data_IF_662138613329
#
_entry.id   IF_662138613329
#
_cell.length_a   1.000
_cell.length_b   1.000
_cell.length_c   1.000
_cell.angle_alpha   90.00
_cell.angle_beta   90.00
_cell.angle_gamma   90.00
#
_symmetry.space_group_name_H-M   'P 1'
#
loop_
_entity.id
_entity.type
_entity.pdbx_description
1 polymer ?
#
# COMPACT_ATOMS: atom_id res chain seq x y z
N UNK A 1 -27.15 36.28 -35.23
CA UNK A 1 -26.60 35.47 -33.63
C UNK A 1 -27.35 34.28 -33.91
N UNK A 2 -26.73 33.59 -33.49
CA UNK A 2 -27.41 32.17 -33.88
C UNK A 2 -28.33 31.50 -32.58
N UNK A 3 -30.05 31.07 -32.63
CA UNK A 3 -30.63 31.26 -31.86
C UNK A 3 -30.40 30.38 -30.67
N UNK A 4 -29.78 30.60 -29.67
CA UNK A 4 -29.72 29.54 -28.31
C UNK A 4 -31.00 28.69 -27.78
N UNK A 5 -31.10 27.45 -28.28
CA UNK A 5 -31.95 26.49 -28.27
C UNK A 5 -31.98 25.98 -26.74
N UNK A 6 -32.63 25.74 -25.96
CA UNK A 6 -32.79 24.82 -24.67
C UNK A 6 -33.67 24.15 -24.55
N UNK A 7 -33.98 22.81 -24.42
CA UNK A 7 -35.19 22.19 -24.10
C UNK A 7 -35.04 21.05 -23.33
N UNK A 8 -35.74 20.49 -22.49
CA UNK A 8 -35.71 19.42 -21.43
C UNK A 8 -36.91 18.65 -21.52
N UNK A 9 -36.91 17.18 -21.88
CA UNK A 9 -38.15 16.53 -22.16
C UNK A 9 -38.06 15.26 -21.69
N UNK A 10 -38.98 14.88 -21.11
CA UNK A 10 -39.08 13.28 -20.54
C UNK A 10 -39.79 12.31 -21.38
N UNK A 11 -39.38 11.39 -21.56
CA UNK A 11 -39.96 10.01 -22.86
C UNK A 11 -39.78 8.74 -21.99
N UNK A 12 -40.45 7.87 -21.91
CA UNK A 12 -40.17 6.15 -21.53
C UNK A 12 -39.72 5.39 -22.83
N UNK A 13 -38.00 4.51 -22.50
CA UNK A 13 -38.42 3.56 -23.17
C UNK A 13 -38.78 2.39 -23.17
N UNK A 14 -39.74 2.12 -24.35
CA UNK A 14 -41.13 1.48 -24.40
C UNK A 14 -40.00 -0.19 -24.55
N UNK A 15 -38.70 0.29 -25.78
CA UNK A 15 -38.26 -1.06 -26.21
C UNK A 15 -37.56 -1.78 -25.14
N UNK A 16 -37.32 -1.50 -24.07
CA UNK A 16 -36.60 -1.56 -22.63
C UNK A 16 -37.31 -2.07 -21.50
N UNK A 17 -38.49 -2.95 -21.45
CA UNK A 17 -38.80 -3.03 -19.93
C UNK A 17 -37.79 -3.80 -18.99
N UNK A 18 -38.10 -3.35 -17.89
CA UNK A 18 -37.89 -4.15 -16.31
C UNK A 18 -38.53 -5.07 -16.09
N UNK A 19 -37.69 -5.52 -15.20
CA UNK A 19 -38.16 -7.10 -14.93
C UNK A 19 -39.98 -7.23 -14.32
N UNK A 20 -40.37 -5.85 -14.14
CA UNK A 20 -41.71 -5.64 -13.36
C UNK A 20 -42.48 -5.47 -14.34
N UNK A 21 -42.09 -4.94 -15.77
CA UNK A 21 -42.79 -4.70 -16.80
C UNK A 21 -42.96 -3.28 -16.83
N UNK A 22 -42.20 -2.47 -16.51
CA UNK A 22 -42.18 -1.21 -16.66
C UNK A 22 -41.49 -0.77 -17.64
N UNK A 23 -41.51 0.60 -18.24
CA UNK A 23 -40.45 1.05 -19.01
C UNK A 23 -39.83 2.13 -18.30
N UNK A 24 -38.29 2.44 -18.09
CA UNK A 24 -37.77 3.52 -17.59
C UNK A 24 -38.30 4.57 -18.13
N UNK A 25 -38.27 5.55 -17.33
CA UNK A 25 -37.92 6.74 -18.03
C UNK A 25 -36.89 7.52 -17.80
N UNK A 26 -36.89 8.23 -19.17
CA UNK A 26 -35.45 8.79 -19.56
C UNK A 26 -36.03 10.29 -19.85
N UNK A 27 -34.47 11.14 -19.43
CA UNK A 27 -34.57 12.52 -19.73
C UNK A 27 -33.97 13.07 -20.74
N UNK A 28 -34.26 14.11 -21.52
CA UNK A 28 -33.56 14.34 -22.90
C UNK A 28 -33.51 15.80 -23.01
N UNK A 29 -32.61 16.37 -22.67
CA UNK A 29 -31.55 17.83 -22.72
C UNK A 29 -31.02 18.06 -24.30
N UNK A 30 -31.60 19.03 -24.36
CA UNK A 30 -31.43 19.96 -25.82
C UNK A 30 -30.50 21.12 -25.62
N UNK A 31 -29.48 20.80 -26.30
CA UNK A 31 -28.80 22.77 -26.36
C UNK A 31 -27.93 23.28 -27.72
N UNK A 32 -28.29 23.73 -28.34
CA UNK A 32 -28.08 24.43 -29.51
C UNK A 32 -28.20 23.01 -30.74
N UNK A 33 -29.33 22.20 -30.54
CA UNK A 33 -29.19 21.05 -31.47
C UNK A 33 -28.38 19.90 -31.16
N UNK A 34 -28.01 20.31 -30.26
CA UNK A 34 -27.32 18.67 -29.73
C UNK A 34 -28.43 17.91 -28.99
N UNK A 35 -28.11 16.89 -28.62
CA UNK A 35 -28.87 16.22 -27.43
C UNK A 35 -28.39 15.19 -26.81
N UNK A 36 -28.74 15.05 -25.14
CA UNK A 36 -28.09 13.46 -24.22
C UNK A 36 -29.38 13.37 -24.01
N UNK A 37 -29.50 11.80 -23.90
CA UNK A 37 -30.42 11.23 -22.86
C UNK A 37 -30.11 10.70 -21.03
N UNK A 38 -30.67 11.02 -20.35
CA UNK A 38 -30.21 10.92 -19.04
C UNK A 38 -31.49 9.95 -18.51
N UNK A 39 -30.89 8.86 -17.88
CA UNK A 39 -31.60 8.17 -17.15
C UNK A 39 -32.45 8.47 -15.82
N UNK A 40 -33.28 8.65 -15.59
CA UNK A 40 -34.09 9.30 -14.21
C UNK A 40 -34.05 8.47 -12.84
N UNK A 41 -33.78 6.98 -13.21
CA UNK A 41 -33.44 5.82 -12.51
C UNK A 41 -34.93 6.09 -11.47
N UNK A 42 -36.30 6.24 -12.67
CA UNK A 42 -37.42 6.16 -12.11
C UNK A 42 -38.30 4.97 -13.41
N UNK A 43 -39.47 4.28 -13.17
CA UNK A 43 -40.07 3.74 -14.18
C UNK A 43 -41.30 3.99 -14.21
N UNK A 44 -41.95 3.79 -15.14
CA UNK A 44 -43.32 4.01 -15.36
C UNK A 44 -44.22 2.92 -16.18
N UNK A 45 -45.54 2.08 -15.67
CA UNK A 45 -46.31 1.59 -16.56
C UNK A 45 -46.67 2.15 -17.88
N UNK A 46 -46.41 1.38 -18.81
CA UNK A 46 -46.33 1.48 -20.46
C UNK A 46 -47.95 2.43 -20.33
N UNK A 47 -48.53 1.98 -20.13
CA UNK A 47 -50.44 2.47 -20.53
C UNK A 47 -50.75 3.50 -19.72
N UNK A 48 -49.94 3.94 -18.40
CA UNK A 48 -49.73 5.39 -17.44
C UNK A 48 -49.13 6.45 -18.31
N UNK A 49 -48.42 6.31 -19.38
CA UNK A 49 -47.42 6.95 -19.67
C UNK A 49 -48.56 8.37 -20.40
N UNK A 50 -48.12 9.53 -20.22
CA UNK A 50 -48.62 10.54 -21.46
C UNK A 50 -47.57 10.98 -21.94
N UNK A 51 -47.13 11.29 -23.19
CA UNK A 51 -46.43 11.49 -23.65
C UNK A 51 -46.13 12.94 -24.40
N UNK A 52 -47.84 13.39 -24.49
CA UNK A 52 -47.44 14.59 -24.46
C UNK A 52 -47.57 16.05 -23.18
N UNK A 53 -48.19 15.38 -22.03
CA UNK A 53 -47.93 16.06 -21.15
C UNK A 53 -46.78 15.85 -19.53
N UNK A 54 -45.29 14.63 -21.02
CA UNK A 54 -44.50 13.83 -20.41
C UNK A 54 -44.29 13.59 -18.47
N UNK A 55 -45.34 13.27 -18.24
CA UNK A 55 -45.95 12.77 -17.24
C UNK A 55 -46.88 11.23 -16.88
N UNK A 56 -47.46 10.80 -15.91
CA UNK A 56 -48.07 9.54 -15.22
C UNK A 56 -49.18 10.10 -15.48
N UNK A 57 -50.34 9.24 -16.25
CA UNK A 57 -51.53 10.02 -15.85
C UNK A 57 -52.17 9.45 -14.61
N UNK A 58 -51.67 8.39 -13.93
CA UNK A 58 -52.43 7.77 -12.90
C UNK A 58 -52.31 8.62 -12.23
N UNK A 59 -53.58 8.66 -10.72
CA UNK A 59 -53.59 9.40 -9.90
C UNK A 59 -53.11 8.07 -8.54
N UNK A 60 -52.45 7.07 -8.66
CA UNK A 60 -52.01 6.90 -7.74
C UNK A 60 -50.96 7.59 -6.91
N UNK A 61 -50.88 6.84 -5.75
CA UNK A 61 -49.47 7.73 -5.07
C UNK A 61 -48.26 7.61 -5.50
N UNK A 62 -47.74 6.30 -6.21
CA UNK A 62 -46.47 5.81 -7.17
C UNK A 62 -47.02 7.26 -8.63
N UNK A 63 -48.03 7.25 -8.99
CA UNK A 63 -47.84 8.14 -10.24
C UNK A 63 -47.54 10.14 -9.70
N UNK A 64 -47.98 10.08 -8.31
CA UNK A 64 -48.13 11.49 -7.94
C UNK A 64 -46.82 11.47 -7.64
N UNK A 65 -45.92 11.00 -7.04
CA UNK A 65 -44.58 10.32 -6.48
C UNK A 65 -43.64 10.97 -7.71
N UNK A 66 -43.84 9.94 -8.86
CA UNK A 66 -43.11 10.16 -9.91
C UNK A 66 -43.22 11.18 -11.05
N UNK A 67 -44.54 12.18 -11.17
CA UNK A 67 -44.65 13.38 -11.58
C UNK A 67 -44.37 14.45 -10.67
N UNK A 68 -44.50 14.65 -9.93
CA UNK A 68 -43.52 15.31 -8.35
C UNK A 68 -41.72 15.43 -8.43
N UNK A 69 -41.56 14.34 -8.73
CA UNK A 69 -39.81 13.64 -8.78
C UNK A 69 -39.57 14.25 -10.11
N UNK A 70 -40.31 14.33 -11.54
CA UNK A 70 -39.91 14.83 -12.58
C UNK A 70 -40.09 16.80 -12.68
N UNK A 71 -41.34 17.12 -11.77
CA UNK A 71 -41.09 18.12 -12.16
C UNK A 71 -39.84 18.96 -11.70
N UNK A 72 -39.24 18.30 -10.35
CA UNK A 72 -38.04 18.93 -9.34
C UNK A 72 -36.94 18.80 -10.40
N UNK A 73 -36.87 17.79 -11.01
CA UNK A 73 -35.66 17.26 -11.96
C UNK A 73 -35.80 18.62 -13.61
N UNK A 74 -36.82 18.87 -13.19
CA UNK A 74 -36.62 19.78 -14.73
C UNK A 74 -36.23 20.48 -13.86
N UNK A 75 -36.98 21.28 -12.95
CA UNK A 75 -36.57 22.81 -12.45
C UNK A 75 -34.90 22.63 -12.12
N UNK A 76 -34.72 21.82 -11.72
CA UNK A 76 -32.66 21.69 -11.41
C UNK A 76 -32.43 22.12 -12.60
N UNK A 77 -32.61 21.03 -13.81
CA UNK A 77 -31.98 21.45 -14.93
C UNK A 77 -32.09 22.82 -15.52
N UNK A 78 -33.10 23.33 -15.41
CA UNK A 78 -33.17 24.82 -15.80
C UNK A 78 -32.58 25.77 -14.87
N UNK A 79 -31.96 25.42 -13.71
CA UNK A 79 -31.42 26.36 -12.79
C UNK A 79 -30.16 26.05 -12.79
N UNK A 80 -29.73 25.01 -13.52
CA UNK A 80 -28.28 24.32 -13.97
C UNK A 80 -28.16 25.35 -15.28
N UNK A 81 -29.01 25.37 -16.34
CA UNK A 81 -28.77 25.99 -17.43
C UNK A 81 -28.92 27.46 -17.09
N UNK A 82 -29.35 28.14 -16.23
CA UNK A 82 -29.22 29.83 -16.24
C UNK A 82 -27.97 29.84 -15.19
N UNK A 83 -27.58 29.05 -14.57
CA UNK A 83 -25.94 29.01 -13.81
C UNK A 83 -25.09 29.43 -14.63
N UNK A 84 -25.30 28.33 -15.33
CA UNK A 84 -23.78 28.41 -16.73
C UNK A 84 -23.96 29.87 -17.66
N UNK A 85 -25.06 29.79 -17.73
CA UNK A 85 -24.99 31.15 -18.77
C UNK A 85 -24.81 32.20 -17.68
N UNK A 86 -24.88 32.74 -17.10
CA UNK A 86 -24.10 33.72 -15.93
C UNK A 86 -23.30 33.92 -15.72
N UNK A 87 -22.54 32.59 -16.03
CA UNK A 87 -20.90 32.38 -16.37
C UNK A 87 -20.05 32.70 -17.42
N UNK A 88 -20.86 32.90 -18.24
CA UNK A 88 -20.55 33.43 -19.31
C UNK A 88 -19.48 31.99 -20.62
N UNK A 89 -19.70 31.13 -19.72
CA UNK A 89 -19.49 29.33 -20.58
C UNK A 89 -19.92 29.00 -21.34
N UNK A 90 -19.55 27.79 -22.31
CA UNK A 90 -19.87 27.56 -23.63
C UNK A 90 -21.15 26.84 -22.95
N UNK A 91 -22.07 26.28 -23.14
CA UNK A 91 -23.14 25.82 -22.94
C UNK A 91 -22.74 24.17 -23.76
N UNK A 92 -22.78 23.18 -23.21
CA UNK A 92 -22.97 22.08 -23.82
C UNK A 92 -23.75 20.77 -22.95
N UNK A 93 -24.34 20.19 -24.33
CA UNK A 93 -25.50 19.24 -23.15
C UNK A 93 -24.58 18.34 -22.32
N UNK A 94 -23.54 17.89 -22.75
CA UNK A 94 -22.49 16.89 -22.12
C UNK A 94 -21.93 17.98 -20.50
N UNK A 95 -22.03 19.16 -20.52
CA UNK A 95 -21.61 20.33 -19.31
C UNK A 95 -22.78 19.93 -18.41
N UNK A 96 -24.02 19.87 -18.90
CA UNK A 96 -25.04 19.79 -17.78
C UNK A 96 -25.50 18.26 -17.87
N UNK A 97 -25.35 17.78 -18.51
CA UNK A 97 -25.09 16.21 -17.96
C UNK A 97 -24.31 16.08 -16.59
N UNK A 98 -22.81 16.45 -16.53
CA UNK A 98 -21.84 16.41 -15.89
C UNK A 98 -22.43 16.52 -14.22
N UNK A 99 -22.52 18.24 -14.75
CA UNK A 99 -23.37 18.94 -13.66
C UNK A 99 -24.26 18.17 -12.60
N UNK A 100 -25.74 17.57 -13.34
CA UNK A 100 -27.06 17.17 -13.18
C UNK A 100 -26.11 15.68 -12.60
N UNK A 101 -25.66 15.38 -12.69
CA UNK A 101 -24.74 13.94 -12.29
C UNK A 101 -24.10 14.43 -10.89
N UNK A 102 -23.98 15.95 -10.82
CA UNK A 102 -22.53 16.33 -9.44
C UNK A 102 -21.42 16.40 -9.87
N UNK A 103 -21.18 16.39 -11.13
CA UNK A 103 -19.56 16.26 -11.58
C UNK A 103 -19.39 17.45 -12.26
N UNK A 104 -18.80 18.15 -11.94
CA UNK A 104 -18.53 19.50 -12.25
C UNK A 104 -17.39 19.32 -13.24
N UNK A 105 -17.12 20.22 -13.97
CA UNK A 105 -16.22 19.91 -15.48
C UNK A 105 -14.42 20.09 -14.63
N UNK A 106 -14.69 20.97 -13.80
CA UNK A 106 -13.29 20.74 -13.55
C UNK A 106 -12.66 20.25 -11.96
N UNK A 107 -13.84 19.01 -11.86
CA UNK A 107 -13.86 18.00 -10.59
C UNK A 107 -12.67 16.75 -10.40
N UNK A 108 -11.41 16.98 -10.24
CA UNK A 108 -10.77 15.91 -10.43
C UNK A 108 -11.32 14.85 -9.88
N UNK A 109 -11.48 13.53 -10.33
CA UNK A 109 -11.28 12.41 -9.97
C UNK A 109 -10.42 11.25 -9.33
N UNK A 110 -11.23 10.40 -8.86
CA UNK A 110 -9.99 9.82 -7.38
C UNK A 110 -8.91 9.16 -8.42
N UNK A 111 -9.67 8.30 -9.46
CA UNK A 111 -8.47 7.76 -10.25
C UNK A 111 -7.82 8.29 -11.09
N UNK A 112 -8.38 9.14 -11.68
CA UNK A 112 -7.52 10.00 -12.22
C UNK A 112 -6.24 10.83 -11.74
N UNK A 113 -6.31 11.23 -10.55
CA UNK A 113 -5.47 11.65 -9.95
C UNK A 113 -4.36 10.98 -9.08
N UNK A 114 -4.83 9.62 -9.01
CA UNK A 114 -4.34 8.60 -8.40
C UNK A 114 -3.39 7.96 -9.66
N UNK A 115 -3.92 8.11 -11.21
CA UNK A 115 -3.01 7.52 -12.04
C UNK A 115 -1.55 8.63 -12.38
N UNK A 116 -2.35 10.40 -12.66
CA UNK A 116 -1.58 11.41 -12.68
C UNK A 116 0.16 10.83 -11.59
N UNK A 117 -0.08 10.80 -10.59
CA UNK A 117 0.64 10.59 -9.22
C UNK A 117 1.30 9.56 -9.72
N UNK A 118 0.89 8.57 -10.34
CA UNK A 118 1.83 6.93 -10.46
C UNK A 118 2.64 7.22 -11.36
N UNK A 119 2.15 8.22 -12.48
CA UNK A 119 3.12 8.29 -13.92
C UNK A 119 4.09 9.20 -13.43
N UNK A 120 3.73 10.55 -12.62
CA UNK A 120 4.77 11.16 -12.07
C UNK A 120 6.07 9.93 -10.94
N UNK A 121 5.74 9.52 -10.22
CA UNK A 121 6.19 8.41 -9.50
C UNK A 121 7.35 7.54 -10.07
N UNK A 122 6.62 7.34 -11.16
CA UNK A 122 7.35 5.84 -12.10
C UNK A 122 8.67 6.92 -13.03
N UNK A 123 8.28 8.25 -13.69
CA UNK A 123 9.45 9.12 -13.85
C UNK A 123 10.44 9.76 -13.24
N UNK A 124 10.39 9.49 -11.50
CA UNK A 124 11.21 9.10 -10.80
C UNK A 124 11.45 8.39 -9.86
N UNK A 125 11.78 6.93 -10.61
CA UNK A 125 12.34 5.62 -10.38
C UNK A 125 13.87 6.01 -10.01
N UNK A 126 14.52 5.74 -9.29
CA UNK A 126 15.88 5.69 -9.26
C UNK A 126 16.10 6.88 -8.68
N UNK A 127 15.63 8.18 -8.55
CA UNK A 127 15.91 8.97 -7.80
C UNK A 127 15.12 9.47 -6.72
N UNK A 128 14.18 9.73 -6.85
CA UNK A 128 13.07 9.62 -5.32
C UNK A 128 12.29 8.42 -4.71
N UNK A 129 12.10 7.51 -5.92
CA UNK A 129 11.39 6.43 -5.90
C UNK A 129 12.10 5.18 -6.10
N UNK A 130 12.21 3.62 -5.60
CA UNK A 130 12.06 2.36 -5.79
C UNK A 130 10.61 1.93 -6.74
N UNK A 131 11.33 0.76 -7.57
CA UNK A 131 10.10 0.66 -9.04
C UNK A 131 8.98 -0.08 -7.64
N UNK A 132 9.23 -0.57 -6.82
CA UNK A 132 8.84 -1.45 -5.71
C UNK A 132 7.74 -0.83 -4.81
N UNK A 133 7.73 0.51 -4.66
CA UNK A 133 6.96 1.18 -4.25
C UNK A 133 5.60 2.01 -5.18
N UNK A 134 6.71 2.49 -6.33
CA UNK A 134 5.57 2.68 -7.79
C UNK A 134 4.40 1.61 -7.59
N UNK A 135 5.06 0.26 -8.07
CA UNK A 135 4.05 -1.14 -8.13
C UNK A 135 3.35 -1.53 -7.12
N UNK A 136 3.65 -0.85 -5.71
CA UNK A 136 2.39 -0.45 -4.29
C UNK A 136 1.70 0.44 -4.65
N UNK A 137 1.88 1.35 -5.04
CA UNK A 137 0.56 2.24 -5.60
C UNK A 137 0.10 2.06 -6.94
N UNK A 138 0.33 1.36 -7.72
CA UNK A 138 -0.31 1.03 -8.88
C UNK A 138 -1.77 -0.51 -9.00
N UNK A 139 -1.12 -1.21 -7.71
CA UNK A 139 -1.63 -2.06 -7.06
C UNK A 139 -3.24 -1.40 -6.32
N UNK A 140 -2.45 -0.53 -5.29
CA UNK A 140 -3.64 0.55 -4.58
C UNK A 140 -4.26 1.23 -5.58
N UNK A 141 -3.90 1.45 -6.88
CA UNK A 141 -5.07 2.22 -7.69
C UNK A 141 -5.85 0.80 -8.38
N UNK A 142 -5.99 -0.53 -9.05
CA UNK A 142 -6.21 -1.24 -9.25
C UNK A 142 -7.54 -1.88 -8.77
N UNK A 143 -7.30 -1.81 -7.45
CA UNK A 143 -7.96 -2.20 -6.16
C UNK A 143 -9.16 -1.27 -5.98
N UNK A 144 -8.87 -0.31 -5.90
CA UNK A 144 -9.90 1.50 -6.02
C UNK A 144 -10.81 1.09 -7.14
N UNK A 145 -10.30 0.78 -8.72
CA UNK A 145 -10.87 0.46 -9.74
C UNK A 145 -12.57 -0.35 -9.18
N UNK A 146 -11.62 -1.79 -8.94
CA UNK A 146 -12.07 -3.18 -8.67
C UNK A 146 -13.88 -2.72 -7.57
N UNK A 147 -13.11 -1.52 -6.36
CA UNK A 147 -14.06 -1.42 -5.45
C UNK A 147 -14.92 -0.54 -6.23
N UNK A 148 -15.08 0.83 -6.37
CA UNK A 148 -15.93 1.85 -7.54
C UNK A 148 -16.43 1.10 -8.29
N UNK A 149 -15.93 -0.09 -9.02
CA UNK A 149 -17.23 -0.54 -9.68
C UNK A 149 -18.11 -1.55 -9.68
N UNK A 150 -17.36 -2.34 -8.05
CA UNK A 150 -18.27 -3.32 -7.65
C UNK A 150 -19.23 -2.09 -6.80
N UNK A 151 -18.87 -1.38 -5.90
CA UNK A 151 -19.66 -0.62 -5.13
C UNK A 151 -21.04 0.58 -5.42
N UNK A 152 -20.32 0.69 -6.06
CA UNK A 152 -20.46 2.37 -6.89
C UNK A 152 -21.47 1.97 -8.07
N UNK A 153 -20.79 0.96 -9.24
CA UNK A 153 -21.24 0.60 -10.58
C UNK A 153 -20.92 2.07 -11.07
N UNK A 154 -19.38 2.79 -10.77
CA UNK A 154 -19.13 3.37 -11.43
C UNK A 154 -17.90 3.40 -12.05
N UNK A 155 -17.09 4.16 -13.46
CA UNK A 155 -16.01 3.68 -13.68
C UNK A 155 -14.62 4.81 -12.54
N UNK A 156 -15.21 5.76 -12.57
CA UNK A 156 -14.82 6.65 -11.20
C UNK A 156 -15.46 7.44 -10.39
N UNK A 157 -14.77 8.09 -9.07
CA UNK A 157 -15.55 8.86 -8.39
C UNK A 157 -15.15 10.18 -8.41
N UNK A 158 -15.78 11.30 -8.13
CA UNK A 158 -15.34 12.89 -8.27
C UNK A 158 -15.03 12.96 -6.46
N UNK A 159 -13.98 13.49 -6.29
CA UNK A 159 -12.90 13.82 -5.31
C UNK A 159 -14.12 14.43 -3.94
N UNK A 160 -14.75 15.10 -4.53
CA UNK A 160 -16.39 16.03 -3.63
C UNK A 160 -16.88 15.16 -3.19
N UNK A 161 -17.08 13.59 -3.64
CA UNK A 161 -18.01 13.03 -3.36
C UNK A 161 -17.11 12.19 -2.51
N UNK A 162 -16.78 12.24 -2.05
CA UNK A 162 -15.19 11.25 -0.96
C UNK A 162 -16.13 11.79 0.36
N UNK A 163 -16.69 10.90 1.02
CA UNK A 163 -16.92 10.75 2.25
C UNK A 163 -16.22 9.53 3.60
N UNK A 164 -16.55 9.61 4.35
CA UNK A 164 -15.68 9.11 5.53
C UNK A 164 -16.13 7.80 5.69
N UNK A 165 -17.60 7.29 4.94
CA UNK A 165 -17.95 5.85 4.86
C UNK A 165 -17.49 5.24 3.23
N UNK A 166 -17.03 6.01 2.67
CA UNK A 166 -16.32 5.32 1.29
C UNK A 166 -14.83 4.70 2.00
N UNK A 167 -14.23 5.48 2.97
CA UNK A 167 -12.95 4.80 3.48
C UNK A 167 -13.27 3.34 4.10
N UNK A 168 -14.26 3.58 5.05
CA UNK A 168 -14.44 2.49 6.06
C UNK A 168 -15.09 0.92 5.02
N UNK A 169 -15.85 1.00 3.52
CA UNK A 169 -16.23 0.28 2.89
C UNK A 169 -15.09 -0.46 1.91
N UNK A 170 -13.72 0.62 1.59
CA UNK A 170 -12.41 0.42 1.11
C UNK A 170 -11.49 -0.46 2.10
N UNK A 171 -11.79 -0.19 2.94
CA UNK A 171 -11.09 -1.14 4.38
C UNK A 171 -11.49 -2.37 4.43
N UNK A 172 -13.01 -2.49 4.79
CA UNK A 172 -13.66 -3.95 4.48
C UNK A 172 -13.37 -4.65 3.31
N UNK A 173 -13.72 -3.81 1.97
CA UNK A 173 -13.00 -4.24 1.01
C UNK A 173 -11.66 -5.34 0.56
N UNK A 174 -11.07 -4.66 1.15
CA UNK A 174 -9.53 -4.95 1.32
C UNK A 174 -9.14 -6.04 1.64
N UNK A 175 -9.74 -6.30 3.25
CA UNK A 175 -9.91 -7.33 4.00
C UNK A 175 -10.46 -8.41 3.50
N UNK A 176 -12.41 -8.08 2.90
CA UNK A 176 -12.44 -9.63 2.99
C UNK A 176 -12.65 -10.03 1.42
N UNK A 177 -12.42 -8.80 0.34
CA UNK A 177 -12.60 -9.59 -1.21
C UNK A 177 -11.44 -9.82 -1.35
N UNK A 178 -10.05 -8.61 -1.12
CA UNK A 178 -8.43 -9.40 -1.72
C UNK A 178 -8.06 -9.95 -0.46
N UNK A 179 -8.89 -10.40 0.65
CA UNK A 179 -7.88 -10.89 1.42
C UNK A 179 -6.68 -10.41 2.16
N UNK A 180 -6.16 -9.47 1.99
CA UNK A 180 -5.35 -8.40 2.72
C UNK A 180 -5.40 -8.27 4.49
N UNK A 181 -4.30 -9.17 4.53
CA UNK A 181 -3.87 -9.18 6.22
C UNK A 181 -3.79 -6.80 6.68
N UNK A 182 -4.64 -7.04 7.79
CA UNK A 182 -4.61 -5.60 8.43
C UNK A 182 -3.50 -4.40 8.02
N UNK A 183 -2.08 -5.03 8.48
CA UNK A 183 -1.42 -4.09 7.65
C UNK A 183 -1.19 -3.84 6.46
N UNK A 184 -1.64 -4.84 5.72
CA UNK A 184 -1.37 -4.70 4.31
C UNK A 184 -2.81 -4.00 3.71
N UNK A 185 -3.66 -4.09 4.50
CA UNK A 185 -4.78 -2.94 4.06
C UNK A 185 -4.61 -1.58 4.61
N UNK A 186 -3.98 -1.15 5.57
CA UNK A 186 -3.33 0.06 6.02
C UNK A 186 -2.35 0.46 5.13
N UNK A 187 -2.02 -0.02 4.74
CA UNK A 187 -0.51 0.01 3.73
C UNK A 187 -1.35 0.83 2.58
N UNK A 188 -2.31 0.40 2.11
CA UNK A 188 -3.64 0.44 0.71
C UNK A 188 -3.92 1.87 0.97
N UNK A 189 -4.37 1.56 2.24
CA UNK A 189 -5.28 3.02 2.86
C UNK A 189 -4.23 4.32 3.28
N UNK A 190 -3.12 3.72 3.68
CA UNK A 190 -2.11 5.03 3.63
C UNK A 190 -2.07 5.78 1.75
N UNK A 191 -1.70 4.93 1.43
CA UNK A 191 -1.55 5.31 -0.24
C UNK A 191 -2.56 5.90 -0.65
N UNK A 192 -3.56 5.46 -0.39
CA UNK A 192 -5.07 6.72 -0.74
C UNK A 192 -4.70 7.68 0.22
N UNK A 193 -4.90 8.10 1.49
CA UNK A 193 -4.41 8.75 2.18
C UNK A 193 -3.14 9.86 1.46
N UNK A 194 -2.67 9.27 0.50
CA UNK A 194 -1.46 10.55 0.01
C UNK A 194 -2.19 10.94 -0.90
N UNK A 195 -2.68 10.38 -1.92
CA UNK A 195 -3.75 11.18 -3.21
C UNK A 195 -5.15 12.48 -2.14
N UNK A 196 -5.49 11.91 -1.40
CA UNK A 196 -6.28 13.13 -0.51
C UNK A 196 -5.39 13.69 0.07
N UNK A 197 -4.17 13.83 0.71
CA UNK A 197 -3.56 15.02 0.74
C UNK A 197 -3.17 16.07 -0.21
N UNK A 198 -2.99 15.27 -1.25
CA UNK A 198 -2.61 16.11 -2.35
C UNK A 198 -3.79 16.89 -3.04
N UNK A 199 -4.92 16.44 -2.92
CA UNK A 199 -6.36 16.69 -3.25
C UNK A 199 -6.39 17.81 -2.72
N UNK A 200 -6.34 17.82 -0.90
CA UNK A 200 -6.87 18.77 0.24
C UNK A 200 -5.64 19.95 -0.31
N UNK A 201 -4.38 20.18 -0.54
CA UNK A 201 -3.30 20.70 -0.74
C UNK A 201 -3.59 21.50 -2.34
N UNK A 202 -4.32 20.98 -3.03
CA UNK A 202 -4.89 21.53 -4.53
C UNK A 202 -5.92 22.42 -4.04
N UNK A 203 -6.87 21.81 -2.68
CA UNK A 203 -8.57 22.74 -2.87
C UNK A 203 -9.20 21.65 -3.71
N UNK A 204 -8.98 21.12 -4.12
CA UNK A 204 -9.89 19.68 -4.55
C UNK A 204 -11.07 19.39 -4.09
N UNK A 205 -10.84 19.64 -2.83
CA UNK A 205 -11.36 18.94 -1.82
C UNK A 205 -11.37 19.72 -0.64
N UNK A 206 -12.75 19.75 0.03
CA UNK A 206 -12.46 20.90 1.01
C UNK A 206 -12.47 19.78 2.29
N UNK A 207 -12.85 18.69 2.82
CA UNK A 207 -13.02 18.29 3.82
C UNK A 207 -12.00 16.61 3.75
N UNK A 208 -11.31 16.45 4.80
CA UNK A 208 -10.48 14.96 4.39
C UNK A 208 -11.77 14.14 4.67
N UNK A 209 -11.67 12.91 3.79
CA UNK A 209 -12.52 11.85 4.19
C UNK A 209 -11.92 10.72 5.33
N UNK A 210 -10.62 11.04 5.55
CA UNK A 210 -9.77 10.10 6.68
C UNK A 210 -10.00 10.64 7.92
N UNK A 211 -10.80 12.41 8.08
CA UNK A 211 -10.60 12.90 9.38
C UNK A 211 -10.92 12.07 10.90
N UNK A 212 -11.69 11.01 10.95
CA UNK A 212 -11.88 10.01 12.23
C UNK A 212 -12.21 8.48 11.31
N UNK A 213 -10.66 8.24 10.45
CA UNK A 213 -10.41 7.36 10.20
C UNK A 213 -9.05 6.85 11.15
N UNK A 214 -8.87 6.01 12.28
CA UNK A 214 -7.98 5.73 12.73
C UNK A 214 -7.12 4.62 12.49
N UNK A 215 -5.79 4.78 12.15
CA UNK A 215 -4.82 3.60 11.95
C UNK A 215 -4.42 2.56 12.75
N UNK A 216 -5.06 1.95 12.82
CA UNK A 216 -4.78 0.74 13.59
C UNK A 216 -3.41 -0.41 13.09
N UNK A 217 -2.28 -0.73 13.12
CA UNK A 217 -1.16 -1.61 13.13
C UNK A 217 -1.45 -2.73 13.77
N UNK A 218 -1.59 -3.57 13.88
CA UNK A 218 -1.00 -5.08 14.05
C UNK A 218 0.38 -4.92 14.67
N UNK A 219 0.49 -5.25 15.95
CA UNK A 219 2.01 -5.56 15.94
C UNK A 219 2.31 -6.90 15.40
N UNK A 220 3.80 -6.67 14.75
CA UNK A 220 4.18 -8.15 14.28
C UNK A 220 4.85 -8.71 14.88
N UNK A 221 5.12 -9.87 14.91
CA UNK A 221 6.57 -10.81 16.08
C UNK A 221 7.40 -11.31 14.90
N UNK A 222 8.48 -10.53 14.10
CA UNK A 222 9.25 -11.27 13.74
C UNK A 222 9.97 -12.62 14.22
N UNK A 223 9.49 -13.41 14.02
CA UNK A 223 10.73 -14.48 13.99
C UNK A 223 12.36 -14.34 14.20
N UNK A 224 12.93 -14.96 14.84
CA UNK A 224 14.25 -15.05 15.26
C UNK A 224 14.49 -16.46 15.10
N UNK A 225 16.29 -16.81 14.90
CA UNK A 225 16.74 -18.01 15.39
C UNK A 225 17.32 -17.74 16.67
N UNK A 226 17.15 -19.34 17.60
CA UNK A 226 17.86 -19.16 18.95
C UNK A 226 19.61 -19.55 18.53
N UNK A 227 20.21 -19.43 19.56
CA UNK A 227 21.67 -20.09 19.50
C UNK A 227 21.84 -21.57 19.03
N UNK A 228 21.35 -21.96 19.74
CA UNK A 228 21.08 -23.39 19.38
C UNK A 228 20.61 -24.01 17.87
N UNK A 229 19.49 -22.98 17.35
CA UNK A 229 18.77 -23.20 15.78
C UNK A 229 20.10 -22.56 14.88
N UNK A 230 20.78 -21.73 15.26
CA UNK A 230 22.13 -21.24 14.76
C UNK A 230 23.09 -22.41 14.70
N UNK A 231 23.72 -22.82 15.57
CA UNK A 231 24.44 -24.15 15.65
C UNK A 231 24.31 -25.10 15.01
N UNK A 232 22.95 -25.51 14.91
CA UNK A 232 22.76 -26.45 13.95
C UNK A 232 22.61 -26.37 12.65
N UNK A 233 22.40 -25.16 11.88
CA UNK A 233 22.66 -24.93 10.55
C UNK A 233 23.64 -24.85 10.60
N UNK A 234 24.79 -24.33 11.43
CA UNK A 234 26.37 -23.88 11.27
C UNK A 234 26.78 -25.96 11.10
N UNK A 235 26.63 -26.76 11.87
CA UNK A 235 27.23 -27.85 11.39
C UNK A 235 26.50 -28.93 10.88
N UNK A 236 25.23 -28.16 10.44
CA UNK A 236 25.31 -29.32 9.25
C UNK A 236 25.40 -29.27 7.84
N UNK A 237 26.07 -30.56 7.15
CA UNK A 237 26.98 -30.51 5.78
C UNK A 237 25.68 -30.79 4.68
N UNK A 238 25.83 -29.98 3.97
CA UNK A 238 25.38 -30.40 2.62
C UNK A 238 25.75 -30.48 1.37
N UNK A 239 25.38 -31.96 0.78
CA UNK A 239 26.43 -32.08 -0.61
C UNK A 239 25.92 -31.04 -1.68
N UNK A 240 24.47 -30.56 -1.51
CA UNK A 240 24.48 -29.48 -2.97
C UNK A 240 25.06 -28.33 -2.36
N UNK A 241 25.76 -27.97 -3.68
CA UNK A 241 26.85 -26.77 -3.61
C UNK A 241 25.89 -25.41 -3.55
N UNK A 242 24.90 -25.98 -4.10
CA UNK A 242 23.75 -24.40 -4.28
C UNK A 242 23.25 -24.27 -2.94
N UNK A 243 22.62 -25.34 -2.51
CA UNK A 243 22.06 -25.51 -0.68
C UNK A 243 23.62 -24.54 0.51
N UNK A 244 24.53 -25.31 0.44
CA UNK A 244 25.82 -24.99 0.90
C UNK A 244 25.72 -23.48 0.76
N UNK A 245 25.82 -23.09 -0.53
CA UNK A 245 25.99 -21.60 -0.48
C UNK A 245 24.99 -20.95 -0.07
N UNK A 246 24.05 -21.43 -0.22
CA UNK A 246 22.49 -20.06 0.39
C UNK A 246 22.91 -20.73 1.81
N UNK A 247 22.70 -21.33 2.81
CA UNK A 247 23.15 -21.72 3.94
C UNK A 247 24.49 -20.69 4.33
N UNK A 248 26.03 -20.68 3.67
CA UNK A 248 26.96 -19.63 4.00
C UNK A 248 26.65 -18.18 3.86
N UNK A 249 25.93 -17.82 2.65
CA UNK A 249 25.59 -16.62 2.42
C UNK A 249 24.58 -16.47 3.61
N UNK A 250 23.32 -17.10 4.53
CA UNK A 250 22.33 -16.74 5.34
C UNK A 250 22.76 -16.77 6.69
N UNK A 251 24.41 -17.68 6.64
CA UNK A 251 24.73 -17.50 8.37
C UNK A 251 25.90 -16.36 7.95
N UNK A 252 26.20 -15.92 7.04
CA UNK A 252 27.07 -14.83 6.80
C UNK A 252 25.70 -13.43 7.14
N UNK A 253 24.76 -13.48 6.88
CA UNK A 253 24.24 -12.42 7.49
C UNK A 253 23.11 -12.39 9.15
N UNK A 254 23.25 -13.74 9.21
CA UNK A 254 22.88 -14.08 10.98
C UNK A 254 24.34 -13.16 11.69
N UNK A 255 25.71 -12.87 11.29
CA UNK A 255 26.69 -12.39 11.91
C UNK A 255 27.17 -11.15 11.84
N UNK A 256 26.58 -10.96 10.43
CA UNK A 256 26.78 -9.22 10.26
C UNK A 256 25.35 -8.64 10.44
N UNK A 257 24.38 -9.25 10.59
CA UNK A 257 22.85 -8.17 10.06
C UNK A 257 22.98 -7.35 8.91
N UNK A 258 23.46 -7.67 7.97
CA UNK A 258 23.51 -7.03 6.55
C UNK A 258 21.85 -7.44 6.12
N UNK A 259 21.06 -6.46 5.70
CA UNK A 259 19.59 -6.72 4.57
C UNK A 259 20.14 -7.55 2.96
N UNK A 260 19.50 -8.73 2.78
CA UNK A 260 19.47 -9.22 1.68
C UNK A 260 20.19 -7.91 0.54
N UNK A 261 19.75 -7.17 0.12
CA UNK A 261 20.26 -5.76 -1.32
C UNK A 261 21.60 -4.98 -0.69
N UNK A 262 22.01 -5.24 0.48
CA UNK A 262 23.09 -4.82 0.68
C UNK A 262 24.28 -5.98 0.80
N UNK A 263 24.07 -7.13 1.46
CA UNK A 263 24.92 -8.57 1.25
C UNK A 263 25.18 -8.90 -0.39
N UNK A 264 24.20 -8.65 -1.23
CA UNK A 264 24.19 -8.75 -2.54
C UNK A 264 25.46 -7.72 -3.35
N UNK A 265 25.07 -6.67 -3.05
CA UNK A 265 26.12 -5.60 -3.56
C UNK A 265 27.53 -5.34 -2.39
N UNK A 266 27.66 -6.55 -1.97
CA UNK A 266 28.90 -6.80 -0.88
C UNK A 266 30.18 -6.64 -2.02
N UNK A 267 31.21 -5.83 -1.69
CA UNK A 267 32.51 -5.51 -2.87
C UNK A 267 33.55 -5.80 -1.86
N UNK A 268 35.04 -5.74 -2.03
CA UNK A 268 35.71 -5.63 -1.66
C UNK A 268 36.13 -4.59 -0.88
N UNK A 269 35.64 -3.58 -1.63
CA UNK A 269 36.05 -1.88 -0.84
C UNK A 269 35.09 -1.88 0.22
N UNK A 270 34.64 -2.60 0.44
CA UNK A 270 33.54 -2.07 1.71
C UNK A 270 34.15 -3.01 2.80
N UNK A 271 35.24 -3.80 2.78
CA UNK A 271 35.89 -4.04 3.82
C UNK A 271 37.18 -3.25 4.17
N UNK A 272 37.12 -2.81 4.96
CA UNK A 272 38.51 -1.97 6.19
C UNK A 272 38.92 -2.58 7.20
N UNK A 273 40.14 -2.31 7.75
CA UNK A 273 40.84 -2.61 8.50
C UNK A 273 41.21 -1.63 9.63
N UNK A 274 40.93 -1.29 10.23
CA UNK A 274 40.84 -0.31 11.38
C UNK A 274 42.84 -0.10 12.20
N UNK A 275 43.08 0.86 12.98
CA UNK A 275 44.39 0.90 13.40
C UNK A 275 44.72 0.07 14.55
N UNK A 276 43.79 -1.24 14.33
CA UNK A 276 44.29 -1.93 15.64
C UNK A 276 44.24 -3.57 14.76
N UNK A 277 44.22 -3.49 13.24
CA UNK A 277 43.93 -4.13 12.41
C UNK A 277 42.74 -5.31 12.29
N UNK A 278 41.87 -4.74 13.26
CA UNK A 278 40.69 -5.49 12.84
C UNK A 278 39.92 -5.21 11.66
N UNK A 279 39.16 -5.91 11.04
CA UNK A 279 38.48 -6.23 10.05
C UNK A 279 37.06 -5.68 10.12
N UNK A 280 36.50 -4.36 9.38
CA UNK A 280 34.99 -3.75 9.60
C UNK A 280 34.18 -3.89 8.09
N UNK A 281 32.90 -4.20 8.51
CA UNK A 281 32.04 -3.58 6.96
C UNK A 281 31.74 -2.38 7.15
N UNK A 282 32.24 -1.44 6.24
CA UNK A 282 31.16 -0.41 6.21
C UNK A 282 30.96 0.15 4.87
N UNK A 283 29.46 0.29 5.04
CA UNK A 283 28.65 0.23 3.76
C UNK A 283 27.34 1.29 3.94
N UNK A 284 26.95 1.86 3.32
CA UNK A 284 25.82 2.67 2.99
C UNK A 284 24.57 2.17 2.57
N UNK A 285 23.70 1.82 3.70
CA UNK A 285 22.27 1.01 3.50
C UNK A 285 21.80 1.73 2.45
N UNK A 286 21.58 0.68 1.67
CA UNK A 286 20.26 0.74 0.19
C UNK A 286 19.33 1.50 0.37
N UNK A 287 18.71 1.10 1.69
CA UNK A 287 16.99 1.53 1.48
C UNK A 287 16.84 2.87 2.41
N UNK A 288 18.24 3.24 3.65
CA UNK A 288 18.45 4.17 4.61
C UNK A 288 18.82 5.20 4.37
N UNK A 289 20.16 4.90 3.09
CA UNK A 289 21.26 5.50 2.45
C UNK A 289 22.39 5.77 3.93
N UNK A 290 22.39 5.24 5.76
CA UNK A 290 22.68 5.32 6.62
C UNK A 290 24.10 4.53 6.22
N UNK A 291 25.35 4.95 6.54
CA UNK A 291 26.42 3.76 6.76
C UNK A 291 25.96 3.36 8.04
N UNK A 292 26.80 1.38 7.65
CA UNK A 292 26.07 0.65 8.86
C UNK A 292 28.01 0.20 8.88
N UNK A 293 28.20 0.46 9.98
CA UNK A 293 29.78 0.29 10.88
C UNK A 293 29.59 -1.32 11.52
N UNK A 294 30.08 -2.66 10.90
CA UNK A 294 29.84 -4.19 11.55
C UNK A 294 31.20 -4.42 11.44
N UNK A 295 31.99 -4.35 12.53
CA UNK A 295 32.91 -5.44 13.01
C UNK A 295 32.52 -7.22 12.92
N UNK A 296 33.57 -7.27 11.86
CA UNK A 296 33.66 -8.84 11.25
C UNK A 296 33.90 -9.79 12.38
N UNK A 297 32.97 -10.74 12.85
CA UNK A 297 33.16 -11.61 13.13
C UNK A 297 33.61 -13.34 12.87
N UNK A 298 34.48 -13.74 13.36
CA UNK A 298 34.97 -14.78 12.87
C UNK A 298 34.74 -15.85 12.05
N UNK A 299 32.92 -16.52 12.70
CA UNK A 299 32.34 -16.72 11.68
C UNK A 299 32.19 -16.34 10.10
N UNK A 300 32.16 -14.79 10.02
CA UNK A 300 31.57 -14.24 9.25
C UNK A 300 32.96 -14.05 8.16
N UNK A 301 33.91 -14.20 9.05
CA UNK A 301 35.31 -13.85 8.33
C UNK A 301 36.01 -15.15 7.64
N UNK A 302 35.40 -16.31 8.05
CA UNK A 302 36.02 -17.87 7.80
C UNK A 302 34.87 -17.86 6.30
N UNK A 303 33.87 -17.15 5.94
CA UNK A 303 33.13 -17.26 5.29
C UNK A 303 33.30 -16.48 4.13
N UNK A 304 34.14 -15.47 4.01
CA UNK A 304 34.86 -13.97 3.48
C UNK A 304 36.02 -15.66 2.84
N UNK A 305 37.18 -15.83 3.66
CA UNK A 305 37.59 -16.50 2.93
C UNK A 305 37.62 -17.62 1.92
N UNK A 306 36.73 -18.27 2.88
CA UNK A 306 35.82 -19.17 1.58
C UNK A 306 35.49 -18.93 0.47
N UNK A 307 35.05 -18.04 0.15
CA UNK A 307 34.72 -17.16 -0.99
C UNK A 307 35.70 -16.33 -1.62
N UNK A 308 36.46 -16.74 -1.63
CA UNK A 308 37.91 -15.22 -2.02
C UNK A 308 37.86 -15.23 -2.93
N UNK A 309 38.02 -16.68 -4.34
CA UNK A 309 37.99 -16.92 -5.29
C UNK A 309 36.74 -15.97 -6.02
N UNK A 310 35.99 -16.54 -5.77
CA UNK A 310 34.54 -15.65 -6.35
C UNK A 310 34.85 -13.99 -6.31
N UNK A 311 35.27 -13.60 -5.08
CA UNK A 311 35.37 -12.60 -4.93
C UNK A 311 36.42 -11.60 -6.23
N UNK A 312 37.69 -12.34 -6.02
CA UNK A 312 38.68 -11.95 -7.42
C UNK A 312 37.77 -11.91 -8.94
N UNK A 313 36.95 -13.01 -8.87
CA UNK A 313 36.72 -13.14 -10.21
C UNK A 313 35.18 -12.56 -10.40
N UNK A 314 34.37 -11.88 -9.51
CA UNK A 314 33.01 -10.96 -10.09
C UNK A 314 33.15 -9.97 -9.50
N UNK A 315 34.07 -9.48 -8.58
CA UNK A 315 33.87 -8.20 -7.60
C UNK A 315 33.04 -8.29 -6.64
N UNK A 316 32.36 -9.49 -6.46
CA UNK A 316 31.39 -9.37 -5.01
C UNK A 316 32.09 -10.55 -4.20
N UNK A 317 31.95 -10.09 -3.11
CA UNK A 317 32.62 -10.94 -1.90
C UNK A 317 31.82 -12.21 -2.13
N UNK A 318 30.79 -12.02 -2.07
CA UNK A 318 29.42 -13.36 -2.08
C UNK A 318 28.77 -13.60 -2.76
N UNK A 319 28.58 -15.11 -3.02
CA UNK A 319 27.56 -15.58 -4.22
C UNK A 319 25.65 -15.32 -3.99
N UNK A 320 25.56 -14.56 -4.22
CA UNK A 320 24.38 -14.04 -3.48
C UNK A 320 23.54 -14.24 -5.00
N UNK A 321 22.40 -15.19 -4.92
CA UNK A 321 21.69 -15.70 -5.40
C UNK A 321 20.51 -14.72 -6.01
N UNK A 322 19.55 -14.57 -6.75
CA UNK A 322 18.61 -13.71 -6.48
C UNK A 322 17.07 -14.05 -5.30
N UNK A 323 16.53 -13.14 -4.41
CA UNK A 323 15.94 -13.13 -3.31
C UNK A 323 14.47 -14.55 -2.88
N UNK A 324 14.32 -14.88 -4.45
CA UNK A 324 13.12 -15.80 -4.66
C UNK A 324 14.12 -17.08 -4.42
N UNK A 325 14.91 -17.00 -4.90
CA UNK A 325 15.41 -18.14 -4.77
C UNK A 325 16.06 -18.57 -3.66
N UNK A 326 17.03 -17.52 -2.75
CA UNK A 326 17.55 -17.47 -1.28
C UNK A 326 16.58 -17.96 -0.78
N UNK A 327 15.32 -17.27 -0.32
CA UNK A 327 14.35 -17.84 0.19
C UNK A 327 13.55 -19.49 0.02
N UNK A 328 13.73 -19.66 -1.41
CA UNK A 328 12.96 -20.77 -1.69
C UNK A 328 13.83 -22.12 -0.82
N UNK A 329 15.61 -21.81 -0.88
CA UNK A 329 16.30 -22.88 -0.28
C UNK A 329 16.41 -22.51 1.38
N UNK A 330 16.31 -21.74 1.41
CA UNK A 330 15.88 -21.37 2.97
C UNK A 330 15.04 -22.15 3.49
N UNK A 331 14.16 -22.15 2.78
CA UNK A 331 13.00 -23.12 3.51
C UNK A 331 13.56 -25.10 3.62
N UNK A 332 14.45 -25.29 2.32
CA UNK A 332 14.77 -26.70 2.05
C UNK A 332 15.86 -26.95 3.45
N UNK A 333 16.18 -25.84 3.77
CA UNK A 333 17.31 -25.55 4.74
C UNK A 333 16.51 -25.81 5.99
N UNK A 334 15.81 -25.17 6.41
CA UNK A 334 15.24 -25.32 7.79
C UNK A 334 14.54 -27.09 7.85
N UNK A 335 14.02 -27.19 6.79
CA UNK A 335 13.29 -28.69 7.08
C UNK A 335 14.53 -29.59 7.10
N UNK A 336 15.49 -29.62 6.55
CA UNK A 336 16.61 -30.58 6.81
C UNK A 336 17.25 -30.32 8.15
N UNK A 337 17.38 -29.23 8.40
CA UNK A 337 17.64 -28.65 9.73
C UNK A 337 16.17 -28.97 11.17
N UNK A 338 15.26 -29.51 10.58
CA UNK A 338 14.36 -29.17 11.52
C UNK A 338 13.59 -28.27 12.37
N UNK A 339 13.77 -27.39 11.95
CA UNK A 339 13.97 -25.81 12.05
C UNK A 339 12.25 -25.58 11.37
N UNK A 340 11.02 -25.50 12.72
CA UNK A 340 9.45 -25.11 12.23
C UNK A 340 9.69 -23.14 12.27
N UNK A 341 10.84 -22.96 11.39
CA UNK A 341 10.38 -21.37 11.72
C UNK A 341 10.49 -20.75 9.85
N UNK A 342 10.25 -20.07 9.33
CA UNK A 342 10.10 -19.37 8.24
C UNK A 342 11.29 -18.42 8.08
N UNK A 343 12.40 -19.30 7.23
CA UNK A 343 13.66 -18.62 7.23
C UNK A 343 13.73 -17.77 6.16
N UNK A 344 14.01 -16.52 6.18
CA UNK A 344 14.24 -15.74 4.97
C UNK A 344 15.32 -15.09 5.45
N UNK A 345 16.17 -14.04 4.30
CA UNK A 345 17.35 -13.29 4.36
C UNK A 345 17.02 -12.55 5.78
N UNK A 346 15.85 -11.94 5.67
CA UNK A 346 15.28 -10.43 7.14
C UNK A 346 14.96 -11.49 8.76
N UNK A 347 14.78 -12.91 8.26
CA UNK A 347 15.42 -13.98 9.93
C UNK A 347 16.71 -13.93 10.04
N UNK A 348 17.48 -13.81 9.28
CA UNK A 348 18.63 -13.31 9.48
C UNK A 348 19.21 -12.55 10.25
N UNK A 349 18.56 -11.15 9.75
CA UNK A 349 19.05 -9.91 10.47
C UNK A 349 18.21 -9.90 11.76
N UNK A 350 16.92 -9.90 12.16
CA UNK A 350 16.45 -10.31 13.22
C UNK A 350 17.28 -11.09 13.88
N UNK A 351 17.43 -12.24 13.92
CA UNK A 351 18.58 -13.45 14.40
C UNK A 351 20.04 -12.91 14.78
N UNK A 352 20.24 -11.81 13.81
CA UNK A 352 21.74 -10.84 14.33
C UNK A 352 21.25 -10.09 15.46
N UNK A 353 20.48 -8.99 15.28
CA UNK A 353 19.69 -7.81 16.11
C UNK A 353 19.56 -8.69 17.71
N UNK A 354 18.70 -9.68 17.96
CA UNK A 354 18.46 -10.48 19.35
C UNK A 354 19.38 -11.34 19.48
N UNK A 355 19.78 -12.40 19.13
CA UNK A 355 20.21 -13.67 19.36
C UNK A 355 21.82 -13.33 19.14
N UNK A 356 22.72 -12.45 18.23
CA UNK A 356 23.83 -12.55 18.39
C UNK A 356 24.12 -11.25 19.35
N UNK A 357 23.59 -9.84 19.31
CA UNK A 357 23.97 -8.66 19.80
C UNK A 357 22.89 -8.18 21.20
N UNK A 358 21.89 -8.33 21.03
CA UNK A 358 20.81 -7.77 22.18
C UNK A 358 21.30 -9.13 23.44
N UNK A 359 21.07 -10.33 23.17
CA UNK A 359 21.15 -11.43 24.06
C UNK A 359 22.45 -11.31 24.64
N UNK A 360 23.72 -10.50 23.92
CA UNK A 360 25.27 -10.80 23.99
C UNK A 360 25.39 -9.54 25.40
N UNK A 361 24.26 -8.46 25.54
CA UNK A 361 24.71 -7.16 26.26
C UNK A 361 25.18 -6.17 24.96
N UNK A 362 25.51 -5.97 23.59
CA UNK A 362 25.36 -5.13 23.07
C UNK A 362 24.31 -4.15 22.99
N UNK A 363 24.61 -2.93 23.05
CA UNK A 363 23.13 -1.76 23.24
C UNK A 363 22.77 -1.34 22.13
N UNK A 364 21.52 -1.26 22.50
CA UNK A 364 20.73 -1.17 21.62
C UNK A 364 20.91 0.25 20.05
N UNK A 365 21.31 0.95 20.87
CA UNK A 365 22.35 2.58 20.11
C UNK A 365 23.00 1.78 18.91
N UNK A 366 24.02 0.63 19.94
CA UNK A 366 25.43 -0.07 18.52
C UNK A 366 24.51 -0.93 17.68
N UNK A 367 23.66 -1.43 18.49
CA UNK A 367 22.91 -2.37 17.19
C UNK A 367 22.39 -1.65 16.31
N UNK A 368 21.70 -0.43 16.71
CA UNK A 368 20.74 0.39 15.62
C UNK A 368 21.96 0.97 14.40
N UNK A 369 23.00 1.60 14.65
CA UNK A 369 24.41 2.09 13.95
C UNK A 369 24.55 0.97 13.23
N UNK A 370 24.94 -0.67 13.76
CA UNK A 370 25.72 -1.66 13.13
C UNK A 370 24.42 -1.66 11.86
N UNK A 371 22.75 -1.81 12.34
CA UNK A 371 21.87 -2.24 11.45
C UNK A 371 21.60 -1.10 10.58
N UNK A 372 22.05 0.41 10.54
CA UNK A 372 22.08 1.17 9.74
C UNK A 372 20.43 2.06 9.74
N UNK A 373 20.19 1.59 11.03
CA UNK A 373 18.80 2.81 11.17
C UNK A 373 18.67 3.89 11.43
N UNK A 374 17.96 4.76 10.81
CA UNK A 374 17.98 6.03 11.06
C UNK A 374 17.38 6.32 12.28
N UNK A 375 16.94 5.79 13.17
CA UNK A 375 16.14 5.95 14.64
C UNK A 375 16.53 4.49 15.10
N UNK A 376 16.33 4.56 16.80
CA UNK A 376 16.38 3.31 17.73
C UNK A 376 15.17 2.72 17.94
N UNK A 377 13.73 3.30 17.61
CA UNK A 377 12.48 3.37 17.57
C UNK A 377 12.08 2.42 16.21
N UNK A 378 13.11 1.65 15.23
CA UNK A 378 13.10 0.64 14.80
C UNK A 378 13.39 -0.54 15.43
N UNK A 379 15.02 -0.66 16.17
CA UNK A 379 15.24 -1.28 16.82
C UNK A 379 14.43 -1.95 17.85
N UNK A 380 14.00 -1.21 18.40
CA UNK A 380 12.85 -1.69 19.38
C UNK A 380 11.74 -2.59 19.11
N UNK A 381 11.75 -3.20 17.86
CA UNK A 381 10.92 -4.12 17.55
C UNK A 381 11.97 -5.61 17.62
N UNK A 382 13.55 -5.31 17.78
CA UNK A 382 14.25 -6.53 18.25
C UNK A 382 14.54 -6.60 19.82
N UNK A 383 13.92 -5.55 20.49
CA UNK A 383 14.34 -5.37 21.72
C UNK A 383 13.18 -6.31 22.74
N UNK A 384 13.19 -7.63 22.23
CA UNK A 384 12.37 -8.34 23.30
C UNK A 384 13.57 -8.73 24.54
N UNK A 385 12.83 -8.24 25.28
CA UNK A 385 13.56 -8.65 27.24
C UNK A 385 13.50 -10.33 27.01
N UNK A 386 14.83 -10.90 26.88
CA UNK A 386 15.02 -11.94 26.97
C UNK A 386 14.78 -12.48 28.13
N UNK A 387 14.30 -13.56 28.41
CA UNK A 387 14.29 -13.70 29.89
C UNK A 387 15.06 -14.36 30.58
N UNK A 388 16.41 -14.75 29.75
CA UNK A 388 17.78 -14.91 30.04
C UNK A 388 18.41 -13.49 30.57
N UNK A 389 18.32 -12.37 30.23
CA UNK A 389 18.63 -11.06 29.91
C UNK A 389 17.81 -10.57 31.69
N UNK A 390 16.70 -10.68 31.58
CA UNK A 390 16.04 -10.67 32.84
C UNK A 390 17.32 -11.64 34.34
N UNK A 391 17.15 -12.55 33.65
CA UNK A 391 17.47 -13.23 35.07
C UNK A 391 19.07 -12.98 35.14
N UNK A 392 19.94 -12.69 33.85
CA UNK A 392 21.35 -12.47 34.53
C UNK A 392 21.46 -10.98 35.12
N UNK A 393 19.96 -9.74 34.87
CA UNK A 393 20.26 -8.80 35.16
C UNK A 393 19.46 -8.96 36.78
N UNK A 394 18.83 -9.71 37.05
CA UNK A 394 18.15 -9.72 38.34
C UNK A 394 19.63 -10.94 39.35
N UNK A 395 20.29 -11.52 38.63
CA UNK A 395 21.44 -12.26 39.36
C UNK A 395 22.64 -11.01 39.63
N UNK A 396 22.66 -10.19 38.93
CA UNK A 396 23.90 -9.06 39.60
C UNK A 396 22.67 -8.03 40.32
N UNK A 397 22.20 -8.01 40.23
CA UNK A 397 21.02 -7.30 42.00
C UNK A 397 21.64 -8.58 43.13
N UNK A 398 20.81 -9.84 42.58
CA UNK A 398 20.68 -10.63 43.93
C UNK A 398 22.19 -10.85 44.71
N UNK A 399 23.58 -10.33 43.71
CA UNK A 399 24.96 -10.42 44.27
C UNK A 399 25.19 -8.97 44.69
N UNK A 400 24.85 -7.85 44.52
CA UNK A 400 24.92 -6.47 44.74
C UNK A 400 24.30 -7.13 46.34
N UNK A 401 22.86 -7.72 46.65
CA UNK A 401 21.69 -7.76 47.81
C UNK A 401 22.75 -8.67 48.90
N UNK A 402 23.87 -9.56 48.35
CA UNK A 402 23.78 -10.55 49.41
C UNK A 402 24.31 -10.48 50.49
N UNK A 403 25.35 -9.05 50.31
CA UNK A 403 25.69 -8.64 51.58
C UNK A 403 24.81 -8.25 52.49
N UNK A 404 23.34 -8.28 52.15
CA UNK A 404 21.78 -7.32 52.72
C UNK A 404 21.72 -8.86 53.66
N UNK A 405 21.43 -10.04 53.17
CA UNK A 405 20.49 -11.02 53.74
C UNK A 405 21.08 -11.07 54.77
N UNK A 406 20.12 -11.34 56.03
CA UNK A 406 20.19 -11.18 57.68
C UNK A 406 20.07 -12.87 57.64
#
# INVERSE_FOLDING_TARGET
MARKTFNVLFFIKKARLLKNGEAPVCMRITVNGCMVDVLVKRSCPVNLWNQAKENSKGKDRMSVELNHYLEITRSRIHQIYRELESTGKTITVDLMRKIYYGVDEDSKTLLQVFREHNEQSRKLIGKDFVSKTVQRYETTTRYLEEFIKKEYQLSDIALNNLEANFISKFDAFLKIEKGCAQNSAITRLKNLKKIIRIALENDWIKKDPFAYYRFKLEETDPEFLTMDEIKIILAKEFTIKRVEQVRDVFVFCIFTGLAFSDVKDLSPEHLVKDNKGELWIRKNRQKTKIMCNIPVLPVAASILDKYKDVAECTGKLLPVLCNQRMNSYLKEIADVCGIHKNLSTHTARHSYATSICLANGVSMENVAKMLGHADTSVTKHYARVLDQNILKDMQKVNSCLSELAI
#
